data_IF_339042799810
#
_entry.id   IF_339042799810
#
_cell.length_a   1.000
_cell.length_b   1.000
_cell.length_c   1.000
_cell.angle_alpha   90.00
_cell.angle_beta   90.00
_cell.angle_gamma   90.00
#
_symmetry.space_group_name_H-M   'P 1'
#
loop_
_entity.id
_entity.type
_entity.pdbx_description
1 polymer ?
#
# COMPACT_ATOMS: atom_id res chain seq x y z
N UNK A 1 -6.70 -16.90 14.25
CA UNK A 1 -6.08 -17.10 12.62
C UNK A 1 -6.64 -15.76 12.37
N UNK A 2 -5.68 -15.32 11.41
CA UNK A 2 -5.37 -13.86 10.50
C UNK A 2 -6.20 -13.81 10.17
N UNK A 3 -6.95 -13.05 9.88
CA UNK A 3 -7.69 -12.43 8.58
C UNK A 3 -6.91 -12.66 7.40
N UNK A 4 -7.29 -12.72 5.84
CA UNK A 4 -6.65 -12.53 4.82
C UNK A 4 -6.40 -10.81 4.45
N UNK A 5 -5.19 -10.52 3.90
CA UNK A 5 -4.76 -9.51 4.03
C UNK A 5 -5.97 -9.06 2.65
N UNK A 6 -5.95 -7.46 2.95
CA UNK A 6 -6.90 -7.12 2.36
C UNK A 6 -5.95 -5.62 0.94
N UNK A 7 -6.36 -5.29 -0.47
CA UNK A 7 -5.31 -4.50 -1.32
C UNK A 7 -6.57 -3.39 -0.58
N UNK A 8 -5.16 -2.03 -0.52
CA UNK A 8 -5.95 -0.69 -0.20
C UNK A 8 -5.73 0.00 -1.56
N UNK A 9 -6.26 0.44 -2.69
CA UNK A 9 -5.91 1.38 -3.58
C UNK A 9 -6.45 2.48 -3.08
N UNK A 10 -5.62 4.08 -3.30
CA UNK A 10 -6.00 4.87 -3.39
C UNK A 10 -5.33 6.09 -3.87
N UNK A 11 -6.50 7.06 -4.58
CA UNK A 11 -6.15 7.67 -5.49
C UNK A 11 -4.98 8.93 -5.30
N UNK A 12 -4.03 8.52 -5.93
CA UNK A 12 -2.96 9.53 -6.07
C UNK A 12 -3.24 11.41 -7.01
N UNK A 13 -3.13 12.32 -6.06
CA UNK A 13 -3.06 13.27 -6.85
C UNK A 13 -2.16 13.64 -7.35
N UNK A 14 -2.08 14.20 -8.57
CA UNK A 14 -0.76 14.73 -9.47
C UNK A 14 -1.13 16.35 -9.23
N UNK A 15 -0.16 17.22 -9.26
CA UNK A 15 -0.64 18.43 -10.61
C UNK A 15 -0.62 18.53 -11.73
N UNK A 16 -0.15 17.73 -12.19
CA UNK A 16 -0.14 17.41 -13.48
C UNK A 16 -1.21 16.72 -14.53
N UNK A 17 -2.20 16.52 -12.87
CA UNK A 17 -3.31 15.41 -13.35
C UNK A 17 -3.54 13.88 -13.51
N UNK A 18 -4.06 13.21 -13.88
CA UNK A 18 -4.27 11.96 -14.17
C UNK A 18 -5.16 11.58 -13.41
N UNK A 19 -6.24 10.62 -14.08
CA UNK A 19 -7.49 10.07 -13.19
C UNK A 19 -7.02 8.93 -12.93
N UNK A 20 -6.08 8.01 -13.69
CA UNK A 20 -5.82 6.59 -13.00
C UNK A 20 -4.49 6.49 -11.97
N UNK A 21 -4.26 7.50 -11.47
CA UNK A 21 -2.97 7.91 -10.25
C UNK A 21 -3.26 6.96 -9.37
N UNK A 22 -2.89 6.16 -8.99
CA UNK A 22 -3.08 5.71 -7.65
C UNK A 22 -2.02 4.87 -6.57
N UNK A 23 -1.78 4.36 -5.30
CA UNK A 23 -1.19 3.91 -4.50
C UNK A 23 -1.68 2.52 -3.80
N UNK A 24 -1.05 1.46 -4.19
CA UNK A 24 -1.53 0.31 -3.68
C UNK A 24 -0.85 -0.55 -2.36
N UNK A 25 -1.35 -0.64 -1.27
CA UNK A 25 -1.13 -1.47 -0.98
C UNK A 25 -1.19 -2.63 0.62
N UNK A 26 -0.91 -3.01 1.18
CA UNK A 26 -1.91 -4.32 2.18
C UNK A 26 -2.15 -4.30 3.04
N UNK A 27 -3.15 -4.34 3.42
CA UNK A 27 -3.39 -4.24 5.07
C UNK A 27 -4.17 -5.94 5.66
N UNK A 28 -3.14 -5.64 6.55
CA UNK A 28 -3.93 -7.00 7.59
C UNK A 28 -4.46 -6.38 8.57
N UNK A 29 -3.83 -7.50 10.27
CA UNK A 29 -4.53 -7.47 11.61
C UNK A 29 -3.54 -6.21 12.22
N UNK A 30 -2.20 -7.03 11.73
CA UNK A 30 -1.15 -5.94 12.44
C UNK A 30 -0.56 -4.54 11.46
N UNK A 31 -1.33 -4.39 10.76
CA UNK A 31 -0.98 -3.52 9.63
C UNK A 31 -1.99 -2.35 10.47
N UNK A 32 -3.54 -3.26 10.51
CA UNK A 32 -4.31 -2.04 11.26
C UNK A 32 -4.16 -1.56 12.82
N UNK A 33 -3.73 -2.61 13.27
CA UNK A 33 -3.14 -2.42 14.78
C UNK A 33 -1.81 -1.71 14.87
N UNK A 34 -1.05 -1.41 14.17
CA UNK A 34 -0.05 -1.07 14.16
C UNK A 34 -0.53 0.83 13.68
N UNK A 35 -1.17 0.91 12.65
CA UNK A 35 -2.35 2.24 12.44
C UNK A 35 -2.75 2.67 13.72
N UNK A 36 -3.36 1.96 14.70
CA UNK A 36 -4.16 2.54 15.86
C UNK A 36 -2.97 2.70 16.23
N UNK A 37 -1.80 2.26 16.86
CA UNK A 37 -0.98 2.70 17.56
C UNK A 37 -0.10 4.05 17.53
N UNK A 38 0.35 4.12 15.86
CA UNK A 38 0.87 5.39 15.15
C UNK A 38 0.15 6.23 15.46
N UNK A 39 -1.58 6.25 15.47
CA UNK A 39 -2.08 7.12 15.18
C UNK A 39 -2.47 7.62 17.14
N UNK A 40 -2.53 6.68 17.92
CA UNK A 40 -2.13 7.00 19.32
C UNK A 40 -1.06 7.99 19.67
N UNK A 41 -0.03 8.22 18.86
CA UNK A 41 1.39 9.34 19.04
C UNK A 41 0.20 10.35 18.73
N UNK A 42 -0.27 10.32 18.21
CA UNK A 42 -0.40 12.11 17.67
C UNK A 42 -1.79 12.09 18.34
N UNK A 43 -1.91 13.20 19.26
CA UNK A 43 -3.18 13.35 20.53
C UNK A 43 -4.01 14.39 19.35
N UNK A 44 -5.41 14.49 19.94
CA UNK A 44 -6.45 15.06 19.18
C UNK A 44 -5.60 16.84 19.97
N UNK A 45 -5.79 17.40 19.22
CA UNK A 45 -5.35 19.03 19.13
C UNK A 45 -6.40 19.38 20.68
N UNK A 46 -7.11 19.27 21.37
CA UNK A 46 -7.84 20.07 22.18
C UNK A 46 -7.66 21.50 23.24
N UNK A 47 -8.29 22.06 23.07
CA UNK A 47 -8.24 22.93 23.81
C UNK A 47 -6.78 23.15 25.45
N UNK A 48 -7.13 21.57 25.81
CA UNK A 48 -6.43 21.19 26.70
C UNK A 48 -4.52 21.29 26.55
N UNK A 49 -4.69 20.62 25.21
CA UNK A 49 -3.34 20.70 24.50
C UNK A 49 -2.77 21.57 23.57
N UNK A 50 -3.62 22.41 23.32
CA UNK A 50 -3.38 23.89 22.20
C UNK A 50 -2.37 24.55 23.01
N UNK A 51 -2.50 24.56 24.55
CA UNK A 51 -1.41 25.13 25.72
C UNK A 51 -0.15 24.99 25.85
N UNK A 52 -0.26 23.70 25.24
CA UNK A 52 1.59 22.70 25.93
C UNK A 52 2.25 23.70 24.67
N UNK A 53 3.65 23.50 25.47
CA UNK A 53 4.82 24.28 24.46
C UNK A 53 5.02 23.30 23.32
N UNK A 54 5.07 21.81 23.02
CA UNK A 54 5.46 21.29 22.11
C UNK A 54 4.37 19.97 21.89
N UNK A 55 3.77 19.93 20.61
CA UNK A 55 2.86 18.78 20.39
C UNK A 55 3.04 17.95 19.44
N UNK A 56 3.24 16.84 19.12
CA UNK A 56 3.28 15.76 17.69
C UNK A 56 2.08 16.85 17.18
N UNK A 57 1.90 16.87 16.04
CA UNK A 57 0.85 17.59 15.07
C UNK A 57 0.79 16.25 14.25
N UNK A 58 2.18 15.32 13.68
CA UNK A 58 1.84 14.53 12.57
C UNK A 58 2.74 13.81 12.71
N UNK A 59 2.73 12.31 12.62
CA UNK A 59 3.53 11.51 12.16
C UNK A 59 3.63 10.96 11.05
N UNK A 60 4.98 11.01 10.25
CA UNK A 60 5.21 10.39 9.21
C UNK A 60 5.87 9.40 9.40
N UNK A 61 5.84 7.83 8.56
CA UNK A 61 5.94 6.09 8.73
C UNK A 61 6.31 5.81 7.23
N UNK A 62 7.56 5.18 7.01
CA UNK A 62 7.91 4.58 5.84
C UNK A 62 6.72 3.91 5.24
N UNK A 63 6.40 3.75 4.14
CA UNK A 63 5.47 2.28 3.54
C UNK A 63 6.03 1.91 2.50
N UNK A 64 7.14 0.69 2.94
CA UNK A 64 8.20 0.00 2.07
C UNK A 64 7.33 -0.83 0.92
N UNK A 65 5.97 -1.15 1.57
CA UNK A 65 5.00 -2.11 0.78
C UNK A 65 4.26 -1.71 -0.50
N UNK A 66 4.39 -0.22 -0.84
CA UNK A 66 3.22 0.72 -1.24
C UNK A 66 3.73 0.41 -2.97
N UNK A 67 2.82 -0.12 -3.57
CA UNK A 67 3.11 0.39 -5.12
C UNK A 67 2.54 1.21 -5.78
N UNK A 68 4.06 2.03 -6.30
CA UNK A 68 3.02 3.57 -6.90
C UNK A 68 2.81 3.42 -8.37
N UNK A 69 1.58 3.20 -8.57
CA UNK A 69 1.43 3.73 -10.53
C UNK A 69 0.47 5.24 -10.83
N UNK A 70 1.79 5.35 -11.86
CA UNK A 70 1.83 6.72 -11.95
C UNK A 70 0.74 7.12 -13.73
N UNK A 71 0.77 6.03 -13.96
CA UNK A 71 -0.16 6.30 -15.70
C UNK A 71 1.33 6.01 -16.72
N UNK A 72 1.34 5.03 -17.48
CA UNK A 72 2.28 4.61 -18.11
C UNK A 72 3.45 3.56 -17.77
N UNK A 73 3.21 3.54 -16.64
CA UNK A 73 4.35 2.78 -16.28
C UNK A 73 4.01 1.63 -15.16
N UNK A 74 4.39 0.52 -15.14
CA UNK A 74 3.78 -0.31 -14.36
C UNK A 74 3.83 -0.56 -12.91
N UNK A 75 5.33 0.20 -12.52
CA UNK A 75 5.64 0.48 -10.78
C UNK A 75 6.28 2.11 -11.19
N UNK A 76 5.85 3.02 -10.01
CA UNK A 76 6.61 3.98 -10.52
C UNK A 76 7.90 4.26 -8.68
N UNK A 77 9.22 4.71 -9.76
CA UNK A 77 10.24 4.64 -8.67
C UNK A 77 9.64 5.93 -7.97
N UNK A 78 9.43 5.63 -6.64
CA UNK A 78 8.97 6.52 -5.69
C UNK A 78 10.51 6.33 -4.05
N UNK A 79 10.44 7.49 -4.57
CA UNK A 79 11.61 7.90 -2.74
C UNK A 79 10.60 8.61 -1.73
N UNK A 80 10.98 7.66 -0.65
CA UNK A 80 10.41 8.71 0.99
C UNK A 80 9.02 7.65 0.50
N UNK A 81 8.31 7.08 0.18
CA UNK A 81 7.14 6.51 0.44
C UNK A 81 6.56 6.18 1.45
N UNK A 82 5.49 6.75 2.14
CA UNK A 82 5.23 6.99 3.64
C UNK A 82 3.31 7.11 3.68
N UNK A 83 3.30 6.88 4.39
CA UNK A 83 2.69 7.36 5.60
C UNK A 83 2.46 8.58 6.47
N UNK A 84 1.59 9.67 6.04
CA UNK A 84 1.20 10.75 7.08
C UNK A 84 0.08 10.84 8.16
N UNK A 85 -0.02 10.78 9.43
CA UNK A 85 -0.98 10.40 10.46
C UNK A 85 -1.09 12.18 10.83
N UNK A 86 -2.05 12.65 10.54
CA UNK A 86 -2.36 14.07 11.45
C UNK A 86 -3.50 13.37 12.47
N UNK A 87 -3.00 14.88 13.52
CA UNK A 87 -3.75 15.09 14.84
C UNK A 87 -5.43 14.45 14.93
N UNK A 88 -5.94 14.82 13.86
CA UNK A 88 -7.52 14.78 13.42
C UNK A 88 -8.08 13.15 12.81
N UNK A 89 -6.86 12.50 13.24
CA UNK A 89 -7.07 11.34 13.06
C UNK A 89 -7.30 10.40 11.71
N UNK A 90 -6.92 11.43 10.84
CA UNK A 90 -6.81 11.30 9.49
C UNK A 90 -5.14 10.47 8.71
N UNK A 91 -5.39 9.71 7.70
CA UNK A 91 -3.99 9.24 7.03
C UNK A 91 -3.81 10.13 5.54
N UNK A 92 -2.93 9.98 5.28
CA UNK A 92 -2.68 10.37 3.34
C UNK A 92 -1.34 9.22 3.26
N UNK A 93 -1.25 8.50 1.91
CA UNK A 93 0.07 8.28 1.37
C UNK A 93 0.92 9.43 0.64
N UNK A 94 2.02 9.35 0.69
CA UNK A 94 2.75 10.45 0.02
C UNK A 94 4.27 10.11 -0.46
N UNK A 95 4.76 10.26 -1.24
CA UNK A 95 5.82 10.45 -1.66
C UNK A 95 6.70 11.23 -2.48
N UNK A 96 7.87 10.99 -3.29
CA UNK A 96 8.10 11.87 -4.37
C UNK A 96 8.71 11.26 -5.71
N UNK A 97 7.94 11.04 -6.84
CA UNK A 97 8.66 10.47 -7.91
C UNK A 97 9.67 11.05 -8.49
N UNK A 98 10.88 9.77 -8.56
CA UNK A 98 11.69 9.65 -8.68
C UNK A 98 12.39 10.53 -9.89
N UNK A 99 11.77 10.45 -10.94
CA UNK A 99 12.56 10.55 -12.87
C UNK A 99 11.92 12.10 -12.77
N UNK A 100 10.35 12.53 -12.09
CA UNK A 100 10.13 13.99 -12.13
C UNK A 100 9.98 14.81 -11.46
N UNK A 101 10.58 14.07 -9.87
CA UNK A 101 10.50 15.09 -9.08
C UNK A 101 9.25 15.83 -8.49
N UNK A 102 7.94 15.23 -8.81
CA UNK A 102 6.91 15.87 -8.21
C UNK A 102 6.45 14.96 -7.00
N UNK A 103 6.33 15.89 -6.42
CA UNK A 103 5.38 15.37 -4.98
C UNK A 103 4.04 14.72 -4.83
N UNK A 104 3.92 13.13 -4.39
CA UNK A 104 3.00 12.30 -5.08
C UNK A 104 1.97 12.62 -3.37
N UNK A 105 0.82 12.76 -3.34
CA UNK A 105 -0.01 12.69 -2.34
C UNK A 105 -1.28 12.45 -2.40
N UNK A 106 -2.10 11.50 -1.74
CA UNK A 106 -3.25 10.76 -1.44
C UNK A 106 -4.12 12.16 -0.98
N UNK A 107 -5.55 12.07 -1.14
CA UNK A 107 -6.43 12.32 -0.25
C UNK A 107 -6.49 11.85 1.48
N UNK A 108 -6.91 12.63 2.43
CA UNK A 108 -6.52 12.25 3.59
C UNK A 108 -7.98 10.88 3.75
N UNK A 109 -7.85 10.00 4.50
CA UNK A 109 -8.93 8.95 4.58
C UNK A 109 -8.96 8.87 6.29
N UNK A 110 -10.43 8.81 6.61
CA UNK A 110 -10.27 8.51 7.99
C UNK A 110 -9.53 7.37 8.83
N UNK A 111 -8.29 7.31 9.53
CA UNK A 111 -8.11 5.87 10.18
C UNK A 111 -8.98 4.77 10.78
N UNK A 112 -10.01 5.66 11.46
CA UNK A 112 -10.89 4.79 12.00
C UNK A 112 -11.93 3.73 10.93
N UNK A 113 -11.89 4.76 10.16
CA UNK A 113 -13.38 4.30 9.00
C UNK A 113 -12.62 2.99 8.49
N UNK A 114 -11.02 3.13 8.48
CA UNK A 114 -10.12 1.84 7.55
C UNK A 114 -10.32 0.65 8.34
N UNK A 115 -10.30 1.16 9.59
CA UNK A 115 -10.21 0.16 10.39
C UNK A 115 -11.68 -0.86 10.49
N UNK A 116 -12.77 0.09 10.65
CA UNK A 116 -13.97 -0.18 10.76
C UNK A 116 -14.17 -1.71 9.64
N UNK A 117 -13.94 -0.61 8.43
CA UNK A 117 -14.03 -1.67 6.95
C UNK A 117 -13.26 -3.07 7.19
N UNK A 118 -12.14 -3.02 7.60
CA UNK A 118 -11.52 -4.01 7.45
C UNK A 118 -12.12 -5.12 8.41
N UNK A 119 -12.34 -4.73 9.79
CA UNK A 119 -13.17 -5.29 10.63
C UNK A 119 -14.59 -5.76 10.04
N UNK A 120 -15.39 -5.36 8.89
CA UNK A 120 -16.90 -5.38 8.53
C UNK A 120 -17.01 -6.04 7.26
N UNK A 121 -16.20 -5.50 6.37
CA UNK A 121 -15.90 -6.14 5.40
C UNK A 121 -15.78 -7.89 4.87
N UNK A 122 -16.03 -8.33 3.97
CA UNK A 122 -15.51 -9.68 3.53
C UNK A 122 -13.89 -9.97 3.93
N UNK A 123 -13.62 -10.90 3.77
CA UNK A 123 -11.62 -10.66 4.10
C UNK A 123 -11.77 -11.11 2.14
N UNK A 124 -10.07 -10.24 1.87
CA UNK A 124 -9.52 -10.53 0.48
C UNK A 124 -10.34 -8.97 -0.18
N UNK A 125 -11.47 -8.76 0.46
CA UNK A 125 -11.57 -7.22 -0.75
C UNK A 125 -10.73 -6.37 -1.11
N UNK A 126 -10.80 -6.09 -1.80
CA UNK A 126 -10.16 -4.81 -2.37
C UNK A 126 -10.60 -3.25 -2.11
N UNK A 127 -9.99 -2.15 -1.34
CA UNK A 127 -10.74 -1.21 -0.97
C UNK A 127 -10.31 0.26 -1.89
N UNK A 128 -11.12 0.79 -2.41
CA UNK A 128 -10.91 1.42 -3.55
C UNK A 128 -11.52 2.83 -2.54
N UNK A 129 -10.43 4.11 -3.00
CA UNK A 129 -10.87 5.03 -2.36
C UNK A 129 -10.11 6.25 -2.96
N UNK A 130 -11.44 6.90 -3.90
CA UNK A 130 -11.38 7.83 -4.21
C UNK A 130 -11.47 9.03 -3.86
N UNK A 131 -10.80 10.70 -3.94
CA UNK A 131 -11.41 11.80 -3.32
C UNK A 131 -11.84 11.91 -1.48
N UNK A 132 -11.00 11.05 -1.10
CA UNK A 132 -11.31 11.05 0.54
C UNK A 132 -12.61 9.97 0.69
N UNK A 133 -12.90 9.29 -0.05
CA UNK A 133 -14.34 8.69 -0.03
C UNK A 133 -13.69 7.07 -0.41
N UNK A 134 -14.38 6.16 0.62
CA UNK A 134 -14.65 4.91 0.14
C UNK A 134 -15.44 4.40 -0.72
N UNK A 135 -15.39 4.16 -1.87
CA UNK A 135 -15.95 3.79 -3.52
C UNK A 135 -16.74 2.75 -3.19
N UNK A 136 -16.07 1.74 -2.85
CA UNK A 136 -17.05 0.25 -3.08
C UNK A 136 -18.30 0.43 -2.82
N UNK A 137 -18.88 1.45 -2.09
CA UNK A 137 -20.49 1.40 -1.76
C UNK A 137 -20.44 2.27 -2.61
N UNK A 138 -20.10 3.37 -4.14
CA UNK A 138 -20.70 3.87 -4.55
C UNK A 138 -21.36 3.35 -5.66
N UNK A 139 -22.32 3.88 -6.70
CA UNK A 139 -22.95 3.43 -7.45
C UNK A 139 -21.97 3.71 -8.80
N UNK A 140 -21.70 2.42 -9.58
CA UNK A 140 -21.31 1.82 -10.57
C UNK A 140 -21.30 3.15 -11.44
N UNK A 141 -22.26 3.95 -12.03
CA UNK A 141 -22.16 4.94 -13.03
C UNK A 141 -21.54 6.05 -12.40
N UNK A 142 -21.35 6.65 -11.25
CA UNK A 142 -20.66 7.64 -10.26
C UNK A 142 -19.25 8.12 -9.85
N UNK A 143 -18.79 9.11 -10.67
CA UNK A 143 -17.82 9.55 -10.87
C UNK A 143 -16.36 8.51 -10.06
N UNK A 144 -16.84 7.90 -9.10
CA UNK A 144 -16.10 6.91 -8.18
C UNK A 144 -16.48 5.52 -8.24
N UNK A 145 -17.20 5.10 -8.96
CA UNK A 145 -17.22 4.05 -9.51
C UNK A 145 -16.91 3.55 -11.11
N UNK A 146 -17.03 4.81 -11.83
CA UNK A 146 -16.01 4.63 -13.47
C UNK A 146 -14.61 4.97 -13.11
N UNK A 147 -14.06 5.43 -12.15
CA UNK A 147 -12.64 5.34 -11.97
C UNK A 147 -11.97 3.73 -11.50
N UNK A 148 -12.66 3.19 -10.44
CA UNK A 148 -12.62 1.96 -10.03
C UNK A 148 -12.66 1.01 -11.67
N UNK A 149 -13.67 0.90 -12.34
CA UNK A 149 -13.60 0.66 -13.41
C UNK A 149 -12.61 0.83 -14.55
N UNK A 150 -12.21 2.09 -14.43
CA UNK A 150 -11.21 2.52 -15.74
C UNK A 150 -9.71 1.66 -14.99
N UNK A 151 -9.44 1.41 -13.84
CA UNK A 151 -8.98 1.11 -12.82
C UNK A 151 -8.00 -0.47 -13.45
N UNK A 152 -9.54 -1.12 -13.68
CA UNK A 152 -9.59 -2.60 -14.09
C UNK A 152 -9.19 -2.61 -15.47
N UNK A 153 -9.95 -2.02 -16.18
CA UNK A 153 -9.56 -1.90 -17.71
C UNK A 153 -7.91 -1.62 -17.82
N UNK A 154 -7.58 -0.72 -16.74
CA UNK A 154 -6.14 -0.62 -16.99
C UNK A 154 -5.36 -2.22 -16.68
N UNK A 155 -6.24 -2.69 -15.84
CA UNK A 155 -5.66 -3.91 -15.68
C UNK A 155 -5.65 -5.35 -16.59
N UNK A 156 -6.69 -5.78 -17.27
CA UNK A 156 -7.03 -6.22 -18.11
C UNK A 156 -5.96 -5.92 -19.02
N UNK A 157 -5.69 -4.57 -19.86
CA UNK A 157 -5.27 -4.66 -21.06
C UNK A 157 -3.42 -4.88 -20.92
N UNK A 158 -2.84 -5.18 -19.26
CA UNK A 158 -1.63 -5.85 -18.86
C UNK A 158 -1.43 -6.58 -19.58
N UNK A 159 -0.03 -6.97 -20.22
CA UNK A 159 0.58 -8.26 -20.79
C UNK A 159 0.97 -9.09 -19.28
N UNK A 160 0.34 -10.31 -19.21
CA UNK A 160 0.44 -11.46 -17.85
C UNK A 160 2.13 -11.14 -17.93
N UNK A 161 2.50 -10.83 -16.37
CA UNK A 161 3.54 -10.47 -15.82
C UNK A 161 4.45 -12.12 -16.33
N UNK A 162 5.94 -11.69 -17.27
CA UNK A 162 6.39 -12.66 -17.58
C UNK A 162 7.21 -13.60 -16.40
N UNK A 163 6.80 -15.00 -16.29
CA UNK A 163 7.69 -15.72 -15.50
C UNK A 163 9.15 -15.53 -15.32
N UNK A 164 9.32 -14.84 -14.04
CA UNK A 164 10.87 -14.48 -13.88
C UNK A 164 11.64 -15.54 -14.11
N UNK A 165 12.91 -15.27 -14.70
CA UNK A 165 13.75 -15.71 -15.28
C UNK A 165 14.76 -16.75 -13.99
N UNK A 166 14.71 -16.48 -12.83
CA UNK A 166 14.68 -17.29 -11.77
C UNK A 166 14.25 -18.53 -12.07
N UNK A 167 13.07 -18.63 -12.53
CA UNK A 167 11.90 -19.95 -12.31
C UNK A 167 13.05 -20.93 -13.06
N UNK A 168 13.59 -20.73 -14.00
CA UNK A 168 14.54 -22.38 -15.02
C UNK A 168 15.68 -22.60 -13.95
N UNK A 169 15.72 -22.13 -12.89
CA UNK A 169 16.92 -22.32 -12.47
C UNK A 169 16.91 -23.95 -11.19
N UNK A 170 15.70 -24.66 -11.91
CA UNK A 170 15.50 -25.92 -11.04
C UNK A 170 16.21 -27.27 -12.11
N UNK A 171 17.61 -27.18 -11.09
CA UNK A 171 18.32 -28.24 -12.61
C UNK A 171 19.85 -28.65 -12.00
N UNK A 172 20.58 -28.17 -10.50
CA UNK A 172 21.21 -28.39 -10.57
C UNK A 172 21.20 -29.42 -9.26
N UNK A 173 22.44 -30.67 -9.26
CA UNK A 173 22.01 -32.12 -8.43
C UNK A 173 23.28 -31.23 -7.00
N UNK A 174 22.49 -31.11 -6.07
CA UNK A 174 23.86 -30.83 -5.08
C UNK A 174 25.01 -31.76 -4.79
N UNK A 175 25.94 -31.86 -5.03
CA UNK A 175 27.31 -32.48 -4.88
C UNK A 175 26.53 -33.33 -3.52
N UNK A 176 26.74 -34.64 -3.52
CA UNK A 176 26.48 -35.69 -2.08
C UNK A 176 27.75 -36.45 -2.12
N UNK A 177 28.61 -35.90 -0.94
CA UNK A 177 29.77 -36.46 -0.43
C UNK A 177 29.12 -37.31 0.62
N UNK A 178 29.97 -38.70 0.42
CA UNK A 178 30.15 -40.27 1.19
C UNK A 178 30.23 -40.85 0.42
N UNK A 179 31.00 -42.07 0.02
CA UNK A 179 32.14 -42.70 0.74
C UNK A 179 32.01 -43.72 1.06
N UNK A 180 33.12 -44.39 0.60
CA UNK A 180 33.98 -45.68 0.97
C UNK A 180 35.39 -45.95 0.39
N UNK A 181 36.35 -47.23 1.78
CA UNK A 181 37.36 -46.69 1.94
C UNK A 181 38.28 -47.48 0.74
N UNK A 182 39.35 -47.74 0.81
CA UNK A 182 40.30 -48.98 0.08
C UNK A 182 40.71 -49.96 0.87
N UNK A 183 40.84 -51.00 -0.94
CA UNK A 183 41.13 -52.54 0.17
C UNK A 183 42.40 -52.60 -0.49
N UNK A 184 42.88 -52.80 0.34
CA UNK A 184 44.28 -53.78 0.19
C UNK A 184 44.17 -55.22 0.37
N UNK A 185 45.28 -56.09 0.65
CA UNK A 185 45.63 -57.16 0.35
C UNK A 185 45.28 -58.14 -0.44
N UNK A 186 46.41 -58.62 -1.51
CA UNK A 186 47.14 -59.46 -0.57
C UNK A 186 47.98 -59.93 -2.36
#
# INVERSE_FOLDING_TARGET
>A
MSRPARHVVMQVVKRSGGATHHVEFTMDDNFAERLRQLRSLVPPLTALNRQRDLVIDKVRVRLPTAVWRLGGEAEAEVDGSCIVIAAEGFFNCGGKDRKTKEKLVTYTFPIGRLIELHSERPAGETFYIRDGVFTNDEPANSAAGRWVASLHEMEETRPPESPSDFDTLQGVPLRTEQGALPASLN
#
